data_IF_587572219775
#
_entry.id   IF_587572219775
#
_cell.length_a   1.000
_cell.length_b   1.000
_cell.length_c   1.000
_cell.angle_alpha   90.00
_cell.angle_beta   90.00
_cell.angle_gamma   90.00
#
_symmetry.space_group_name_H-M   'P 1'
#
loop_
_entity.id
_entity.type
_entity.pdbx_description
1 polymer ?
#
# COMPACT_ATOMS: atom_id res chain seq x y z
N UNK A 1 54.18 -24.13 29.45
CA UNK A 1 53.96 -23.63 27.93
C UNK A 1 52.94 -24.33 26.89
N UNK A 2 51.45 -23.99 26.77
CA UNK A 2 51.13 -22.22 26.31
C UNK A 2 49.91 -22.28 25.86
N UNK A 3 49.20 -22.41 26.36
CA UNK A 3 47.24 -22.28 25.45
C UNK A 3 47.53 -21.31 24.43
N UNK A 4 47.32 -22.03 23.02
CA UNK A 4 46.73 -21.09 22.09
C UNK A 4 44.84 -20.83 22.29
N UNK A 5 45.12 -19.73 22.38
CA UNK A 5 43.65 -19.21 21.90
C UNK A 5 43.63 -18.82 20.26
N UNK A 6 42.44 -19.54 19.71
CA UNK A 6 42.18 -19.08 18.46
C UNK A 6 41.15 -18.31 18.75
N UNK A 7 41.93 -16.88 18.17
CA UNK A 7 41.18 -15.98 17.69
C UNK A 7 39.78 -15.58 17.10
N UNK A 8 39.46 -14.69 17.55
CA UNK A 8 37.48 -14.24 16.68
C UNK A 8 38.03 -13.56 16.25
N UNK A 9 38.50 -13.13 14.66
CA UNK A 9 38.28 -12.56 13.86
C UNK A 9 37.48 -12.46 12.89
N UNK A 10 36.09 -11.93 13.19
CA UNK A 10 35.17 -11.24 12.64
C UNK A 10 35.07 -9.82 11.93
N UNK A 11 35.84 -9.97 11.29
CA UNK A 11 36.02 -8.95 10.39
C UNK A 11 34.94 -8.88 9.10
N UNK A 12 33.61 -9.48 9.57
CA UNK A 12 32.83 -8.98 8.35
C UNK A 12 31.70 -7.71 9.75
N UNK A 13 32.07 -6.53 9.14
CA UNK A 13 30.85 -5.41 9.78
C UNK A 13 29.92 -5.71 8.67
N UNK A 14 28.74 -6.46 9.33
CA UNK A 14 27.35 -6.51 8.44
C UNK A 14 27.56 -5.00 7.59
N UNK A 15 27.38 -5.54 6.29
CA UNK A 15 26.55 -4.14 5.80
C UNK A 15 25.66 -3.27 6.21
N UNK A 16 25.84 -1.95 6.44
CA UNK A 16 24.74 -1.33 7.18
C UNK A 16 23.67 -1.30 5.95
N UNK A 17 22.76 -1.63 5.88
CA UNK A 17 21.16 -2.06 4.80
C UNK A 17 21.06 -0.08 5.32
N UNK A 18 21.35 0.53 4.31
CA UNK A 18 21.13 1.81 4.67
C UNK A 18 20.11 2.63 3.48
N UNK A 19 19.39 1.30 3.08
CA UNK A 19 18.06 2.32 2.37
C UNK A 19 17.61 2.85 3.39
N UNK A 20 16.76 3.73 3.24
CA UNK A 20 15.92 4.49 4.18
C UNK A 20 14.73 3.65 3.94
N UNK A 21 14.20 3.07 5.18
CA UNK A 21 13.11 1.70 4.95
C UNK A 21 12.00 2.85 4.65
N UNK A 22 11.13 2.11 3.21
CA UNK A 22 10.02 2.80 2.89
C UNK A 22 8.88 1.73 3.58
N UNK A 23 7.68 2.90 3.73
CA UNK A 23 6.47 2.66 3.96
C UNK A 23 5.58 1.57 2.92
N UNK A 24 5.36 0.35 3.22
CA UNK A 24 4.78 0.01 1.43
C UNK A 24 3.39 0.24 1.40
N UNK A 25 2.57 0.77 0.62
CA UNK A 25 1.45 1.13 0.19
C UNK A 25 0.60 0.22 -0.70
N UNK A 26 -0.63 -0.64 -0.84
CA UNK A 26 -0.91 -1.42 -2.02
C UNK A 26 -2.19 -0.87 -1.75
N UNK A 27 -2.25 -0.09 -2.91
CA UNK A 27 -3.75 0.26 -3.79
C UNK A 27 -4.65 -1.05 -4.49
N UNK A 28 -5.43 -0.86 -4.37
CA UNK A 28 -6.85 -1.80 -5.16
C UNK A 28 -7.67 -0.42 -6.05
N UNK A 29 -7.94 -0.74 -7.12
CA UNK A 29 -8.20 0.34 -7.98
C UNK A 29 -9.89 -0.60 -8.90
N UNK A 30 -10.71 0.43 -8.70
CA UNK A 30 -12.00 -0.31 -9.61
C UNK A 30 -11.64 -0.38 -10.89
N UNK A 31 -11.18 0.38 -11.23
CA UNK A 31 -10.92 0.53 -12.90
C UNK A 31 -9.43 0.18 -13.37
N UNK A 32 -9.26 -0.59 -14.63
CA UNK A 32 -7.92 -1.12 -15.12
C UNK A 32 -6.93 -0.28 -15.65
N UNK A 33 -7.93 1.52 -15.91
CA UNK A 33 -6.84 2.54 -17.13
C UNK A 33 -6.88 3.65 -16.02
N UNK A 34 -7.68 4.31 -16.27
CA UNK A 34 -7.90 5.28 -15.53
C UNK A 34 -6.68 5.30 -14.23
N UNK A 35 -7.73 5.25 -13.19
CA UNK A 35 -6.74 5.09 -11.89
C UNK A 35 -5.75 4.80 -11.61
N UNK A 36 -5.23 4.11 -12.39
CA UNK A 36 -4.31 3.14 -12.31
C UNK A 36 -2.78 3.88 -13.11
N UNK A 37 -3.18 4.76 -14.01
CA UNK A 37 -2.83 5.73 -15.34
C UNK A 37 -1.85 6.99 -14.03
N UNK A 38 -3.68 7.55 -13.32
CA UNK A 38 -3.29 8.30 -12.45
C UNK A 38 -2.26 8.38 -11.14
N UNK A 39 -2.39 6.93 -10.42
CA UNK A 39 -1.60 6.42 -9.37
C UNK A 39 -0.09 6.07 -10.14
N UNK A 40 0.05 6.07 -11.55
CA UNK A 40 1.58 5.62 -11.85
C UNK A 40 2.05 7.71 -12.17
N UNK A 41 1.11 8.35 -12.30
CA UNK A 41 1.66 9.99 -12.60
C UNK A 41 1.75 10.36 -10.94
N UNK A 42 0.85 10.32 -9.95
CA UNK A 42 1.49 10.69 -8.26
C UNK A 42 2.66 9.89 -8.42
N UNK A 43 2.99 8.41 -8.37
CA UNK A 43 4.11 8.23 -8.49
C UNK A 43 5.53 8.18 -8.96
N UNK A 44 5.49 9.20 -10.29
CA UNK A 44 6.52 9.56 -10.90
C UNK A 44 6.34 11.11 -10.65
N UNK A 45 5.52 11.84 -10.61
CA UNK A 45 5.58 13.28 -10.36
C UNK A 45 4.93 13.67 -8.89
N UNK A 46 4.44 12.91 -8.48
CA UNK A 46 4.03 13.32 -7.32
C UNK A 46 4.85 14.09 -6.02
N UNK A 47 4.56 15.05 -5.67
CA UNK A 47 5.09 15.57 -4.36
C UNK A 47 5.04 14.94 -3.01
N UNK A 48 5.82 14.15 -2.21
CA UNK A 48 5.45 13.43 -1.19
C UNK A 48 5.40 14.60 0.15
N UNK A 49 4.48 14.38 1.09
CA UNK A 49 4.28 15.58 2.23
C UNK A 49 5.79 15.45 3.01
N UNK A 50 6.14 16.42 2.89
CA UNK A 50 7.52 16.80 3.93
C UNK A 50 7.51 16.57 5.09
N UNK A 51 8.33 15.40 5.87
CA UNK A 51 8.58 15.09 7.32
C UNK A 51 7.66 13.52 7.31
N UNK A 52 7.07 13.43 6.10
CA UNK A 52 6.85 11.51 5.92
C UNK A 52 7.30 10.75 6.21
N UNK A 53 6.97 9.32 6.74
CA UNK A 53 7.92 8.24 5.99
C UNK A 53 8.28 8.25 4.67
N UNK A 54 9.26 7.80 3.98
CA UNK A 54 9.04 8.14 2.22
C UNK A 54 8.42 6.54 1.77
N UNK A 55 7.08 6.40 0.81
CA UNK A 55 6.24 5.27 1.02
C UNK A 55 6.57 4.68 -0.36
N UNK A 56 6.31 3.52 -0.85
CA UNK A 56 6.31 2.67 -1.75
C UNK A 56 5.29 2.06 -1.97
N UNK A 57 4.78 2.97 -3.77
CA UNK A 57 3.50 2.33 -3.85
C UNK A 57 3.17 1.47 -4.92
N UNK A 58 2.16 0.31 -4.88
CA UNK A 58 2.37 -0.81 -5.27
C UNK A 58 0.46 -0.92 -5.62
N UNK A 59 0.09 -0.98 -7.23
CA UNK A 59 -1.17 -1.74 -7.71
C UNK A 59 -1.25 -2.64 -7.40
N UNK A 60 -2.01 -3.31 -6.47
CA UNK A 60 -2.29 -4.85 -6.16
C UNK A 60 -3.12 -5.46 -7.16
N UNK A 61 -3.76 -4.68 -7.77
CA UNK A 61 -4.93 -5.67 -8.80
C UNK A 61 -4.48 -5.37 -10.19
N UNK A 62 -3.26 -4.78 -10.70
CA UNK A 62 -2.77 -4.49 -11.81
C UNK A 62 -3.33 -5.62 -13.02
N UNK A 63 -3.03 -6.89 -12.38
CA UNK A 63 -3.42 -7.89 -13.73
C UNK A 63 -4.67 -8.71 -13.38
N UNK A 64 -4.85 -8.44 -12.40
CA UNK A 64 -6.01 -9.13 -11.47
C UNK A 64 -7.37 -8.32 -11.95
N UNK A 65 -8.74 -9.07 -12.17
CA UNK A 65 -9.79 -8.26 -11.85
C UNK A 65 -10.57 -7.89 -10.67
N UNK A 66 -10.42 -6.25 -10.77
CA UNK A 66 -11.31 -5.56 -9.72
C UNK A 66 -12.52 -6.56 -8.76
N UNK A 67 -13.02 -7.25 -9.86
CA UNK A 67 -14.26 -7.66 -9.58
C UNK A 67 -15.58 -6.94 -9.78
N UNK A 68 -16.61 -6.80 -9.96
CA UNK A 68 -18.09 -6.05 -10.26
C UNK A 68 -18.20 -5.37 -9.31
N UNK A 69 -18.21 -5.40 -7.98
CA UNK A 69 -18.81 -4.68 -7.14
C UNK A 69 -17.38 -3.97 -5.92
N UNK A 70 -17.40 -2.88 -5.88
CA UNK A 70 -16.77 -1.83 -4.76
C UNK A 70 -16.67 -3.43 -3.58
N UNK A 71 -17.66 -4.60 -3.02
CA UNK A 71 -17.36 -5.26 -2.31
C UNK A 71 -16.21 -6.54 -2.64
N UNK A 72 -16.08 -7.09 -3.40
CA UNK A 72 -15.28 -7.70 -3.98
C UNK A 72 -13.84 -7.07 -4.31
N UNK A 73 -13.55 -5.97 -3.93
CA UNK A 73 -12.58 -5.35 -4.25
C UNK A 73 -11.83 -5.18 -2.70
N UNK A 74 -12.97 -4.99 -1.63
CA UNK A 74 -12.53 -4.79 -0.28
C UNK A 74 -12.29 -6.13 0.40
N UNK A 75 -12.82 -7.25 0.04
CA UNK A 75 -12.40 -8.51 -0.03
C UNK A 75 -10.90 -9.00 -0.08
N UNK A 76 -10.54 -8.90 -1.80
CA UNK A 76 -9.49 -9.09 -2.42
C UNK A 76 -8.36 -8.15 -1.13
N UNK A 77 -8.64 -7.02 -0.99
CA UNK A 77 -7.58 -5.79 0.04
C UNK A 77 -7.65 -6.66 1.36
N UNK A 78 -8.47 -6.97 1.61
CA UNK A 78 -8.75 -7.96 3.14
C UNK A 78 -7.68 -8.97 3.16
N UNK A 79 -7.58 -9.93 2.08
CA UNK A 79 -6.84 -11.24 1.92
C UNK A 79 -5.37 -10.05 1.61
N UNK A 80 -4.82 -9.24 1.13
CA UNK A 80 -3.60 -9.15 0.74
C UNK A 80 -3.29 -8.66 2.21
N UNK A 81 -4.23 -7.71 3.15
CA UNK A 81 -3.91 -6.95 4.41
C UNK A 81 -3.04 -7.59 5.42
N UNK A 82 -4.03 -8.97 5.41
CA UNK A 82 -3.89 -10.06 6.29
C UNK A 82 -2.40 -11.08 5.96
N UNK A 83 -1.75 -10.76 4.75
CA UNK A 83 -0.81 -11.70 4.56
C UNK A 83 0.77 -10.77 4.37
N UNK A 84 0.13 -9.31 4.36
CA UNK A 84 1.26 -8.01 4.97
C UNK A 84 1.38 -8.07 6.00
N UNK A 85 -0.05 -8.12 6.74
CA UNK A 85 0.54 -8.01 8.44
C UNK A 85 1.68 -9.16 8.88
N UNK A 86 1.13 -10.18 9.00
CA UNK A 86 2.01 -11.15 8.84
C UNK A 86 3.24 -11.20 8.60
N UNK A 87 3.68 -10.91 7.11
CA UNK A 87 5.38 -10.39 7.20
C UNK A 87 5.71 -9.43 7.57
N UNK A 88 5.12 -8.55 8.01
CA UNK A 88 5.37 -7.19 8.77
C UNK A 88 5.93 -7.77 10.42
N UNK A 89 5.15 -8.26 10.75
CA UNK A 89 5.03 -9.06 12.20
C UNK A 89 6.68 -10.13 11.91
N UNK A 90 6.73 -11.12 11.55
CA UNK A 90 7.94 -11.87 11.14
C UNK A 90 9.01 -10.90 11.03
N UNK A 91 8.94 -9.83 10.23
CA UNK A 91 9.78 -8.60 10.23
C UNK A 91 10.18 -7.81 11.10
N UNK A 92 9.71 -7.74 12.12
CA UNK A 92 9.99 -7.16 13.38
C UNK A 92 9.27 -5.21 13.21
N UNK A 93 9.01 -5.10 11.74
CA UNK A 93 8.77 -3.42 11.58
C UNK A 93 7.88 -2.89 12.40
N UNK A 94 8.58 -1.43 13.02
CA UNK A 94 8.21 -0.55 13.63
C UNK A 94 6.93 0.07 12.95
N UNK A 95 6.39 0.58 13.87
CA UNK A 95 4.50 1.02 13.36
C UNK A 95 4.67 1.59 11.96
N UNK A 96 5.51 2.63 11.97
CA UNK A 96 5.81 4.01 11.01
C UNK A 96 5.70 2.75 9.92
N UNK A 97 7.00 1.74 9.90
CA UNK A 97 6.77 1.34 8.47
C UNK A 97 6.49 0.00 8.10
N UNK A 98 5.19 -0.45 8.75
CA UNK A 98 3.94 -1.05 8.78
C UNK A 98 2.84 -1.07 7.64
N UNK A 99 2.86 -1.76 6.52
CA UNK A 99 2.27 -1.90 5.07
C UNK A 99 0.77 -1.24 5.42
N UNK A 100 0.30 -0.33 4.06
CA UNK A 100 -1.11 0.00 4.74
C UNK A 100 -1.62 -0.99 3.20
N UNK A 101 -3.14 -0.93 3.35
CA UNK A 101 -3.93 -1.40 2.15
C UNK A 101 -4.90 -0.10 2.22
N UNK A 102 -4.73 0.01 0.57
CA UNK A 102 -6.51 1.50 0.27
C UNK A 102 -6.88 -0.09 -0.89
N UNK A 103 -8.19 1.03 -1.05
CA UNK A 103 -9.09 0.59 -2.27
C UNK A 103 -9.59 1.93 -2.56
N UNK A 104 -9.80 2.06 -3.88
CA UNK A 104 -10.09 3.56 -4.56
C UNK A 104 -11.35 2.64 -5.75
N UNK A 105 -12.34 3.32 -5.89
CA UNK A 105 -13.79 3.14 -6.44
C UNK A 105 -14.62 4.47 -6.47
N UNK A 106 -15.15 4.50 -7.52
CA UNK A 106 -16.25 5.39 -7.86
C UNK A 106 -17.69 5.49 -6.93
N UNK A 107 -17.97 6.29 -6.41
CA UNK A 107 -19.13 6.33 -5.96
C UNK A 107 -20.67 6.13 -6.29
N UNK A 108 -20.37 6.00 -7.28
CA UNK A 108 -22.20 5.74 -8.31
C UNK A 108 -22.84 4.80 -8.35
N UNK A 109 -22.16 3.77 -7.59
CA UNK A 109 -22.81 2.41 -6.68
C UNK A 109 -23.41 2.83 -5.54
N UNK A 110 -24.09 3.31 -4.94
CA UNK A 110 -24.94 3.55 -3.55
C UNK A 110 -25.25 2.58 -2.73
N UNK A 111 -25.79 1.12 -3.64
CA UNK A 111 -26.19 0.48 -3.07
C UNK A 111 -25.22 0.05 -2.02
N UNK A 112 -23.88 -0.24 -2.67
CA UNK A 112 -22.61 -1.55 -2.13
C UNK A 112 -22.01 -0.32 -1.28
N UNK A 113 -21.42 1.11 -1.23
CA UNK A 113 -20.62 1.74 -0.78
C UNK A 113 -20.56 1.45 0.12
N UNK A 114 -21.77 1.71 1.43
CA UNK A 114 -21.93 1.87 2.90
C UNK A 114 -21.76 0.98 3.46
N UNK A 115 -21.84 -0.33 2.80
CA UNK A 115 -21.44 -2.21 3.22
C UNK A 115 -19.85 -2.13 3.02
N UNK A 116 -19.10 -1.86 1.82
CA UNK A 116 -17.74 -1.91 1.30
C UNK A 116 -17.14 -1.09 2.51
N UNK A 117 -17.42 0.56 2.86
CA UNK A 117 -17.11 1.36 3.68
C UNK A 117 -16.80 0.74 5.34
N UNK A 118 -18.10 0.27 5.93
CA UNK A 118 -18.17 -0.42 7.13
C UNK A 118 -17.07 -1.66 7.49
N UNK A 119 -16.83 -2.57 6.07
CA UNK A 119 -16.03 -3.34 5.67
C UNK A 119 -15.02 -3.32 5.86
N UNK A 120 -13.91 -2.24 5.20
CA UNK A 120 -12.79 -1.67 5.25
C UNK A 120 -12.45 -0.96 6.38
N UNK A 121 -13.16 -0.54 6.83
CA UNK A 121 -12.86 0.02 8.63
C UNK A 121 -12.72 -0.75 9.04
N UNK A 122 -13.53 -1.86 9.19
CA UNK A 122 -13.68 -3.00 10.36
C UNK A 122 -11.93 -3.74 10.28
N UNK A 123 -11.87 -3.77 9.05
CA UNK A 123 -10.41 -4.87 8.72
C UNK A 123 -9.11 -3.39 8.27
N UNK A 124 -9.55 -1.99 8.91
CA UNK A 124 -8.20 -1.28 9.12
C UNK A 124 -7.60 -1.09 7.77
N UNK A 125 -8.71 -0.87 6.78
CA UNK A 125 -8.19 -1.04 5.06
C UNK A 125 -8.80 0.54 4.80
N UNK A 126 -7.42 1.46 4.21
CA UNK A 126 -8.11 3.08 3.95
C UNK A 126 -8.86 2.94 2.58
N UNK A 127 -10.07 3.20 3.03
CA UNK A 127 -11.14 4.37 1.23
C UNK A 127 -10.65 4.99 0.95
N UNK A 128 -10.39 5.53 -0.16
CA UNK A 128 -10.51 6.94 -0.49
C UNK A 128 -11.76 6.55 -2.34
N UNK A 129 -12.24 7.48 -2.52
CA UNK A 129 -13.37 7.59 -3.48
C UNK A 129 -13.98 8.57 -4.15
N UNK A 130 -14.09 8.60 -5.55
CA UNK A 130 -14.23 9.67 -6.78
C UNK A 130 -15.97 10.59 -6.17
N UNK A 131 -16.26 11.23 -6.15
CA UNK A 131 -17.46 11.76 -6.38
C UNK A 131 -18.11 12.69 -7.67
N UNK A 132 -18.96 12.59 -8.32
CA UNK A 132 -19.26 11.28 -9.17
C UNK A 132 -18.79 10.62 -9.25
N UNK A 133 -17.21 10.63 -9.73
CA UNK A 133 -16.87 9.70 -10.85
C UNK A 133 -15.17 10.03 -10.60
N UNK A 134 -13.96 9.50 -10.95
CA UNK A 134 -12.53 9.83 -11.01
C UNK A 134 -12.23 10.63 -12.43
N UNK A 135 -13.23 10.49 -13.32
CA UNK A 135 -12.47 11.45 -14.31
C UNK A 135 -13.13 13.17 -13.98
N UNK A 136 -13.96 12.85 -13.10
CA UNK A 136 -14.25 14.38 -12.83
C UNK A 136 -13.67 15.13 -11.88
N UNK A 137 -12.86 14.42 -10.94
CA UNK A 137 -12.02 14.61 -9.93
C UNK A 137 -10.56 15.05 -10.59
N UNK A 138 -9.92 14.43 -11.61
CA UNK A 138 -9.24 14.01 -12.89
C UNK A 138 -9.04 15.99 -13.12
N UNK A 139 -10.04 16.12 -13.67
CA UNK A 139 -10.65 17.48 -14.37
C UNK A 139 -10.08 18.62 -13.33
N UNK A 140 -11.00 18.80 -11.65
CA UNK A 140 -10.57 19.30 -11.15
C UNK A 140 -9.06 19.12 -10.86
N UNK A 141 -8.38 17.89 -10.26
CA UNK A 141 -6.59 18.40 -10.23
C UNK A 141 -6.02 19.02 -11.54
N UNK A 142 -6.83 18.79 -12.56
CA UNK A 142 -5.77 19.53 -13.94
C UNK A 142 -5.58 20.95 -13.28
N UNK A 143 -4.54 22.02 -13.50
CA UNK A 143 -4.15 22.78 -13.65
C UNK A 143 -3.46 23.38 -15.06
#
# INVERSE_FOLDING_TARGET
>A
MGRAQKGRDSWERPARRGGQRKRQVFIFTEGKVTEPSYLDILKDQGVPLAGEVPVEMHIANRRADSGRKPLDLVEQAISLKREEDRKAKRAKLEAKYLPQVWCLFDHDNYKYVRDALEQAKAAGIGVAFSHPCFEVWRLAHYR
#
